data_IF_889983952008
#
_entry.id   IF_889983952008
#
_cell.length_a   1.000
_cell.length_b   1.000
_cell.length_c   1.000
_cell.angle_alpha   90.00
_cell.angle_beta   90.00
_cell.angle_gamma   90.00
#
_symmetry.space_group_name_H-M   'P 1'
#
loop_
_entity.id
_entity.type
_entity.pdbx_description
1 polymer ?
#
# COMPACT_ATOMS: atom_id res chain seq x y z
N UNK A 1 -12.39 17.01 0.10
CA UNK A 1 -12.73 15.68 1.56
C UNK A 1 -12.97 14.34 1.23
N UNK A 2 -12.14 13.43 1.02
CA UNK A 2 -11.96 12.34 0.53
C UNK A 2 -12.93 11.64 1.60
N UNK A 3 -13.87 10.93 1.24
CA UNK A 3 -14.59 9.79 2.56
C UNK A 3 -14.63 8.54 1.86
N UNK A 4 -14.22 7.77 2.41
CA UNK A 4 -13.83 5.93 1.93
C UNK A 4 -15.49 5.91 2.09
N UNK A 5 -16.13 5.75 1.09
CA UNK A 5 -17.39 4.67 1.20
C UNK A 5 -17.32 3.63 2.23
N UNK A 6 -17.65 3.14 3.33
CA UNK A 6 -17.06 2.01 4.09
C UNK A 6 -16.94 0.89 3.86
N UNK A 7 -17.18 0.40 2.20
CA UNK A 7 -17.39 -0.72 1.14
C UNK A 7 -15.98 -1.13 0.60
N UNK A 8 -15.05 -0.04 0.58
CA UNK A 8 -13.92 0.05 0.14
C UNK A 8 -12.17 -0.13 1.12
N UNK A 9 -13.01 -0.19 2.06
CA UNK A 9 -11.67 -0.76 3.10
C UNK A 9 -11.78 -2.37 2.96
N UNK A 10 -10.25 -2.63 2.36
CA UNK A 10 -10.12 -4.19 2.43
C UNK A 10 -8.53 -4.33 3.46
N UNK A 11 -9.44 -5.24 4.29
CA UNK A 11 -7.81 -5.78 5.52
C UNK A 11 -6.64 -5.99 4.63
N UNK A 12 -5.80 -6.15 4.34
CA UNK A 12 -4.79 -7.08 3.91
C UNK A 12 -3.75 -8.42 4.84
N UNK A 13 -3.87 -9.50 4.35
CA UNK A 13 -3.62 -10.44 5.44
C UNK A 13 -1.68 -10.51 5.57
N UNK A 14 -1.19 -11.26 6.77
CA UNK A 14 -0.18 -10.65 7.10
C UNK A 14 0.87 -11.30 5.58
N UNK A 15 0.55 -12.66 5.05
CA UNK A 15 1.47 -13.59 4.27
C UNK A 15 1.38 -12.45 2.79
N UNK A 16 0.77 -10.97 2.92
CA UNK A 16 0.75 -10.72 1.75
C UNK A 16 1.65 -9.57 2.10
N UNK A 17 1.65 -9.08 3.60
CA UNK A 17 2.49 -8.09 3.57
C UNK A 17 3.87 -8.46 4.04
N UNK A 18 4.06 -9.83 3.97
CA UNK A 18 5.54 -10.27 4.91
C UNK A 18 6.46 -10.10 3.72
N UNK A 19 5.96 -10.02 2.09
CA UNK A 19 7.27 -9.90 1.27
C UNK A 19 7.76 -8.56 0.92
N UNK A 20 7.20 -7.39 1.09
CA UNK A 20 7.71 -6.06 0.90
C UNK A 20 9.02 -5.98 2.20
N UNK A 21 8.58 -6.51 3.17
CA UNK A 21 9.83 -6.44 4.74
C UNK A 21 10.82 -6.26 4.61
N UNK A 22 11.67 -6.88 3.87
CA UNK A 22 12.81 -7.55 3.71
C UNK A 22 13.23 -6.05 2.18
N UNK A 23 12.64 -5.48 1.60
CA UNK A 23 12.81 -4.05 0.92
C UNK A 23 13.14 -3.00 1.58
N UNK A 24 12.32 -2.52 2.57
CA UNK A 24 12.45 -1.49 3.63
C UNK A 24 13.73 -1.43 4.06
N UNK A 25 14.67 -0.22 3.58
CA UNK A 25 16.09 0.29 4.01
C UNK A 25 16.18 0.02 5.75
N UNK A 26 16.99 -0.62 5.84
CA UNK A 26 17.39 -0.22 7.31
C UNK A 26 17.31 0.71 7.83
N UNK A 27 16.79 0.99 9.53
CA UNK A 27 16.73 2.50 9.50
C UNK A 27 15.35 3.58 9.35
N UNK A 28 15.18 3.58 8.37
CA UNK A 28 13.85 4.14 7.54
C UNK A 28 12.47 4.18 8.66
N UNK A 29 11.72 5.13 8.73
CA UNK A 29 10.39 5.39 9.42
C UNK A 29 9.43 5.25 8.65
N UNK A 30 8.83 4.45 8.50
CA UNK A 30 7.79 4.12 7.78
C UNK A 30 6.57 4.55 8.21
N UNK A 31 5.67 5.56 7.48
CA UNK A 31 4.44 5.65 7.21
C UNK A 31 3.50 4.79 6.42
N UNK A 32 2.39 4.54 7.12
CA UNK A 32 1.20 3.45 6.79
C UNK A 32 -0.11 4.68 7.16
N UNK A 33 -0.21 4.88 5.93
CA UNK A 33 -1.22 5.96 5.84
C UNK A 33 -2.69 5.96 5.73
N UNK A 34 -2.92 4.57 5.46
CA UNK A 34 -4.21 4.18 5.35
C UNK A 34 -4.81 3.30 6.10
N UNK A 35 -4.08 3.37 7.67
CA UNK A 35 -4.03 2.19 8.52
C UNK A 35 -3.84 2.56 9.60
N UNK A 36 -4.46 1.68 10.50
CA UNK A 36 -4.97 1.96 11.83
C UNK A 36 -3.74 1.09 12.65
N UNK A 37 -3.46 1.03 13.95
CA UNK A 37 -2.70 0.63 14.94
C UNK A 37 -3.17 -1.52 14.63
N UNK A 38 -4.11 -1.95 14.25
CA UNK A 38 -4.77 -3.04 14.13
C UNK A 38 -4.22 -3.47 12.85
N UNK A 39 -3.85 -3.08 12.00
CA UNK A 39 -3.47 -3.18 10.50
C UNK A 39 -2.57 -4.43 10.66
N UNK A 40 -1.60 -5.15 10.10
CA UNK A 40 -1.42 -6.19 9.75
C UNK A 40 0.70 -5.41 9.42
N UNK A 41 0.11 -4.14 8.81
CA UNK A 41 1.22 -3.45 8.26
C UNK A 41 1.86 -2.96 9.49
N UNK A 42 1.01 -1.82 10.10
CA UNK A 42 1.63 -1.76 11.16
C UNK A 42 2.31 -2.74 12.20
N UNK A 43 1.69 -3.78 12.63
CA UNK A 43 2.27 -4.87 13.29
C UNK A 43 3.20 -5.77 12.78
N UNK A 44 3.54 -5.95 11.85
CA UNK A 44 4.45 -6.36 11.12
C UNK A 44 5.55 -5.55 10.82
N UNK A 45 5.70 -4.39 10.75
CA UNK A 45 6.67 -3.45 9.89
C UNK A 45 7.05 -2.47 11.46
N UNK A 46 6.34 -2.75 12.54
CA UNK A 46 7.01 -2.46 14.00
C UNK A 46 7.89 -3.17 14.51
N UNK A 47 8.13 -4.40 14.34
CA UNK A 47 9.03 -5.79 14.66
C UNK A 47 10.50 -5.14 14.59
N UNK A 48 10.69 -4.30 13.25
CA UNK A 48 11.87 -4.40 13.07
C UNK A 48 12.33 -2.60 12.58
N UNK A 49 11.05 -1.90 11.96
CA UNK A 49 11.16 -0.33 12.06
C UNK A 49 10.25 0.35 12.73
N UNK A 50 10.60 1.38 12.90
CA UNK A 50 9.81 2.78 13.51
C UNK A 50 8.50 3.08 12.43
N UNK A 51 7.28 3.16 12.69
CA UNK A 51 5.87 3.03 12.39
C UNK A 51 5.09 4.44 12.88
N UNK A 52 4.74 4.94 12.03
CA UNK A 52 3.63 5.66 12.23
C UNK A 52 2.69 5.73 11.33
N UNK A 53 0.97 5.44 11.56
CA UNK A 53 -0.08 5.06 11.02
C UNK A 53 -0.90 6.36 11.05
N UNK A 54 -1.85 6.19 9.80
CA UNK A 54 -2.53 7.92 10.29
C UNK A 54 -3.84 7.00 9.48
N UNK A 55 -5.11 7.36 9.85
CA UNK A 55 -6.22 6.65 8.88
C UNK A 55 -7.24 7.76 8.87
N UNK A 56 -7.84 8.16 7.58
CA UNK A 56 -9.25 9.14 7.59
C UNK A 56 -10.01 9.08 8.60
N UNK A 57 -10.36 7.66 9.04
CA UNK A 57 -11.57 7.66 10.35
C UNK A 57 -10.92 8.06 11.84
N UNK A 58 -9.40 8.47 11.80
CA UNK A 58 -8.61 9.07 13.10
C UNK A 58 -9.01 10.64 12.76
N UNK A 59 -9.12 11.19 11.81
CA UNK A 59 -8.91 12.43 11.84
C UNK A 59 -8.20 13.13 10.47
N UNK A 60 -7.06 11.89 9.89
CA UNK A 60 -5.70 11.89 9.37
C UNK A 60 -5.96 12.14 7.97
N UNK A 61 -6.09 12.76 7.34
CA UNK A 61 -6.38 12.39 5.68
C UNK A 61 -5.14 12.33 4.92
N UNK A 62 -4.88 11.55 3.95
CA UNK A 62 -3.69 11.63 3.48
C UNK A 62 -3.13 12.91 2.77
N UNK A 63 -4.21 12.96 1.86
CA UNK A 63 -4.07 14.39 1.42
C UNK A 63 -3.95 15.68 2.24
N UNK A 64 -4.06 15.62 3.26
CA UNK A 64 -3.87 16.92 4.16
C UNK A 64 -2.50 16.94 5.46
N UNK A 65 -2.66 15.89 5.72
CA UNK A 65 -1.68 15.12 6.76
C UNK A 65 -0.61 14.74 6.44
N UNK A 66 0.90 14.94 6.92
CA UNK A 66 2.20 14.11 6.61
C UNK A 66 2.45 14.13 8.45
N UNK A 67 3.21 13.10 8.51
CA UNK A 67 4.11 13.15 9.90
C UNK A 67 5.09 13.98 9.59
N UNK A 68 6.06 14.65 10.67
CA UNK A 68 7.08 15.29 11.21
C UNK A 68 8.15 14.41 10.07
N UNK A 69 8.22 13.41 10.72
CA UNK A 69 9.37 12.10 9.93
C UNK A 69 8.89 11.13 9.30
N UNK A 70 8.94 10.56 8.51
CA UNK A 70 9.09 9.55 7.16
C UNK A 70 10.30 9.60 6.23
N UNK A 71 10.15 8.46 6.12
CA UNK A 71 10.84 7.93 5.22
C UNK A 71 10.57 7.15 3.55
N UNK A 72 9.60 6.77 3.92
CA UNK A 72 8.84 5.44 3.07
C UNK A 72 7.48 5.22 3.22
N UNK A 73 6.70 5.13 2.54
CA UNK A 73 5.10 4.63 2.38
C UNK A 73 4.82 3.02 2.09
N UNK A 74 4.51 2.48 3.10
CA UNK A 74 4.09 1.43 2.76
C UNK A 74 2.78 0.85 3.06
N UNK A 75 1.86 0.77 2.76
CA UNK A 75 0.34 0.65 2.58
C UNK A 75 -0.45 -0.39 1.76
N UNK A 76 -2.11 -0.16 2.13
CA UNK A 76 -2.43 -0.76 0.88
C UNK A 76 -3.57 0.36 0.65
N UNK A 77 -3.66 1.62 -0.31
CA UNK A 77 -4.78 2.37 -0.19
C UNK A 77 -6.05 2.03 -0.48
N UNK A 78 -7.21 2.41 -0.08
CA UNK A 78 -8.46 2.28 -0.94
C UNK A 78 -8.25 2.13 -1.94
N UNK A 79 -9.18 1.63 -3.10
CA UNK A 79 -9.57 1.04 -4.10
C UNK A 79 -10.06 2.46 -5.20
N UNK A 80 -10.79 2.89 -4.68
CA UNK A 80 -11.37 4.39 -5.27
C UNK A 80 -10.68 5.25 -5.04
N UNK A 81 -10.46 6.41 -6.05
CA UNK A 81 -9.18 7.04 -6.07
C UNK A 81 -8.03 7.39 -5.94
N UNK A 82 -7.88 5.83 -5.95
CA UNK A 82 -6.23 5.24 -6.12
C UNK A 82 -5.32 6.06 -7.23
N UNK A 83 -5.40 6.81 -8.20
CA UNK A 83 -5.01 7.98 -9.20
C UNK A 83 -4.69 8.80 -8.28
N UNK A 84 -5.61 9.54 -7.30
CA UNK A 84 -4.95 10.71 -6.41
C UNK A 84 -4.20 10.50 -5.69
N UNK A 85 -4.24 8.91 -4.88
CA UNK A 85 -3.37 8.84 -3.87
C UNK A 85 -2.20 8.10 -4.26
N UNK A 86 -1.95 8.13 -5.58
CA UNK A 86 -0.81 7.46 -5.96
C UNK A 86 0.20 8.78 -6.91
N UNK A 87 -0.46 9.92 -7.26
CA UNK A 87 -0.39 10.89 -7.74
C UNK A 87 0.64 11.86 -6.45
N UNK A 88 -0.25 11.39 -5.33
CA UNK A 88 0.32 12.29 -3.90
C UNK A 88 1.33 11.98 -3.44
N UNK A 89 1.66 10.34 -3.39
CA UNK A 89 2.65 9.65 -3.11
C UNK A 89 3.46 10.02 -3.71
N UNK A 90 4.20 10.33 -5.13
CA UNK A 90 4.55 10.56 -6.51
C UNK A 90 4.94 12.35 -5.86
N UNK A 91 4.13 13.00 -5.70
CA UNK A 91 4.69 14.20 -5.11
C UNK A 91 5.26 14.48 -3.87
N UNK A 92 5.72 13.74 -3.11
CA UNK A 92 6.09 13.53 -1.79
C UNK A 92 7.27 13.29 -1.91
N UNK A 93 7.68 12.89 -3.37
CA UNK A 93 8.93 12.43 -3.61
C UNK A 93 10.08 11.52 -2.76
N UNK A 94 9.41 11.06 -1.82
CA UNK A 94 10.22 9.90 -0.89
C UNK A 94 9.95 8.14 -1.36
N UNK A 95 10.55 7.50 -1.71
CA UNK A 95 10.25 5.88 -2.15
C UNK A 95 8.78 5.36 -1.17
N UNK A 96 7.79 4.28 -2.14
CA UNK A 96 6.86 3.55 -1.43
C UNK A 96 6.69 2.43 -2.13
N UNK A 97 5.40 2.10 -1.42
CA UNK A 97 5.18 0.41 -2.14
C UNK A 97 3.31 0.43 -1.78
N UNK A 98 3.07 0.55 -2.36
CA UNK A 98 1.51 0.86 -1.84
C UNK A 98 0.93 -0.34 -2.81
N UNK A 99 0.08 -1.58 -2.16
CA UNK A 99 -0.34 -2.56 -2.50
C UNK A 99 -2.03 -2.08 -3.41
N UNK A 100 -1.60 -2.82 -4.67
CA UNK A 100 -2.72 -2.19 -5.85
C UNK A 100 -3.30 -3.72 -6.91
N UNK A 101 -4.14 -3.68 -7.06
CA UNK A 101 -5.13 -4.57 -8.07
C UNK A 101 -4.10 -4.47 -9.20
N UNK A 102 -3.69 -5.80 -9.75
CA UNK A 102 -3.16 -5.70 -11.23
C UNK A 102 -3.75 -5.34 -12.06
N UNK A 103 -5.47 -5.55 -12.09
CA UNK A 103 -6.23 -4.98 -13.65
C UNK A 103 -5.92 -3.34 -13.74
N UNK A 104 -4.84 -2.85 -12.79
CA UNK A 104 -5.05 -1.46 -12.93
C UNK A 104 -3.84 -1.14 -14.17
N UNK A 105 -2.83 -2.26 -14.45
CA UNK A 105 -1.66 -2.02 -14.92
C UNK A 105 -1.63 -1.59 -16.37
N UNK A 106 -3.01 -2.10 -17.16
CA UNK A 106 -3.40 -1.67 -18.15
C UNK A 106 -4.50 -0.55 -18.26
N UNK A 107 -4.46 0.35 -17.51
CA UNK A 107 -5.19 1.65 -17.47
C UNK A 107 -4.01 2.90 -17.97
N UNK A 108 -4.93 3.59 -18.45
CA UNK A 108 -4.35 5.17 -18.73
C UNK A 108 -3.55 5.64 -17.62
N UNK A 109 -4.21 5.62 -17.04
CA UNK A 109 -3.41 6.99 -15.33
C UNK A 109 -2.05 6.15 -14.61
N UNK A 110 -1.61 4.52 -14.95
CA UNK A 110 -0.49 4.19 -14.61
C UNK A 110 0.65 4.79 -15.22
N UNK A 111 0.55 4.79 -16.36
CA UNK A 111 1.28 4.85 -17.89
C UNK A 111 2.04 6.64 -17.41
N UNK A 112 0.77 7.42 -17.38
CA UNK A 112 0.59 8.44 -16.93
C UNK A 112 1.65 8.56 -15.89
N UNK A 113 1.10 8.53 -14.43
CA UNK A 113 2.01 8.77 -13.26
C UNK A 113 3.46 8.17 -13.74
N UNK A 114 3.58 7.24 -13.53
CA UNK A 114 5.04 7.31 -13.54
C UNK A 114 5.63 7.18 -14.80
N UNK A 115 5.45 7.91 -15.47
CA UNK A 115 6.31 8.27 -16.69
C UNK A 115 7.93 8.74 -16.77
N UNK A 116 7.90 9.96 -15.49
CA UNK A 116 8.94 9.82 -14.80
C UNK A 116 9.95 9.53 -13.75
N UNK A 117 9.05 8.88 -13.11
CA UNK A 117 9.92 8.19 -12.23
C UNK A 117 10.42 6.87 -12.43
N UNK A 118 9.27 6.51 -13.29
CA UNK A 118 9.16 4.91 -13.51
C UNK A 118 8.43 3.96 -12.60
N UNK A 119 7.96 3.00 -12.46
CA UNK A 119 7.05 1.97 -11.83
C UNK A 119 8.46 0.97 -11.56
N UNK A 120 7.96 0.17 -10.24
CA UNK A 120 8.75 -0.65 -9.84
C UNK A 120 7.52 -1.75 -9.58
N UNK A 121 7.45 -2.74 -9.74
CA UNK A 121 6.71 -4.22 -9.34
C UNK A 121 7.07 -5.36 -8.35
N UNK A 122 6.51 -5.20 -7.31
CA UNK A 122 6.57 -6.67 -6.43
C UNK A 122 5.46 -7.18 -6.97
N UNK A 123 5.65 -8.05 -7.55
CA UNK A 123 4.30 -9.43 -8.05
C UNK A 123 4.79 -10.81 -7.05
N UNK A 124 3.29 -11.10 -6.48
CA UNK A 124 2.91 -12.07 -6.07
C UNK A 124 2.30 -13.18 -6.52
N UNK A 125 3.42 -14.48 -6.16
CA UNK A 125 3.09 -15.46 -6.82
C UNK A 125 1.82 -16.26 -6.52
N UNK A 126 0.68 -15.66 -6.23
CA UNK A 126 -0.66 -16.02 -5.73
C UNK A 126 -1.56 -14.74 -5.72
N UNK A 127 -3.04 -15.05 -5.77
CA UNK A 127 -3.83 -13.89 -5.02
C UNK A 127 -4.16 -13.74 -3.96
N UNK A 128 -4.17 -12.44 -3.45
CA UNK A 128 -4.86 -11.93 -2.34
C UNK A 128 -6.13 -12.02 -1.81
N UNK A 129 -6.37 -12.88 -0.78
CA UNK A 129 -7.54 -12.69 -0.11
C UNK A 129 -7.67 -11.60 0.85
N UNK A 130 -8.58 -10.77 0.70
CA UNK A 130 -8.54 -9.30 0.97
C UNK A 130 -10.05 -9.38 2.52
N UNK A 131 -10.16 -9.34 3.54
CA UNK A 131 -11.34 -9.57 4.07
C UNK A 131 -11.93 -7.57 4.39
N UNK A 132 -12.90 -7.81 3.93
CA UNK A 132 -14.14 -6.56 4.00
C UNK A 132 -15.14 -6.70 5.77
N UNK A 133 -14.51 -5.66 5.95
CA UNK A 133 -15.16 -5.89 7.79
C UNK A 133 -16.43 -5.49 7.35
N UNK A 134 -16.96 -4.97 6.18
CA UNK A 134 -18.53 -4.56 6.42
C UNK A 134 -19.56 -5.70 5.56
N UNK A 135 -18.62 -6.81 5.19
CA UNK A 135 -20.13 -7.91 3.74
C UNK A 135 -20.64 -8.66 4.85
N UNK A 136 -22.05 -8.77 4.52
CA UNK A 136 -22.47 -9.65 4.88
C UNK A 136 -22.77 -10.92 4.70
N UNK A 137 -21.95 -11.26 3.72
CA UNK A 137 -21.28 -12.43 2.80
C UNK A 137 -20.04 -12.79 3.55
N UNK A 138 -19.23 -14.02 3.76
CA UNK A 138 -18.15 -14.37 4.69
C UNK A 138 -17.01 -13.02 3.34
N UNK A 139 -16.85 -12.49 3.97
CA UNK A 139 -16.24 -11.22 3.47
C UNK A 139 -14.66 -11.19 2.58
N UNK A 140 -14.60 -12.33 2.00
CA UNK A 140 -13.08 -12.68 1.42
C UNK A 140 -13.25 -11.85 0.27
N UNK A 141 -12.54 -11.16 -0.11
CA UNK A 141 -12.32 -10.69 -1.76
C UNK A 141 -10.86 -11.02 -2.00
N UNK A 142 -10.91 -11.26 -3.53
CA UNK A 142 -9.68 -12.53 -3.89
C UNK A 142 -9.40 -11.70 -5.41
N UNK A 143 -7.80 -10.93 -4.63
CA UNK A 143 -7.21 -10.34 -6.06
C UNK A 143 -6.29 -10.66 -6.77
N UNK A 144 -5.52 -10.76 -7.97
CA UNK A 144 -4.41 -10.54 -8.17
C UNK A 144 -3.86 -8.69 -7.41
N UNK A 145 -2.75 -9.09 -6.78
CA UNK A 145 -2.50 -8.03 -6.36
C UNK A 145 -0.91 -7.90 -6.37
N UNK A 146 -0.63 -6.41 -6.47
CA UNK A 146 0.93 -6.22 -6.50
C UNK A 146 1.33 -5.32 -5.35
N UNK A 147 2.65 -5.24 -5.15
CA UNK A 147 2.60 -3.56 -4.23
C UNK A 147 3.71 -3.10 -5.63
N UNK A 148 2.99 -1.40 -5.82
CA UNK A 148 3.25 -0.33 -6.49
C UNK A 148 4.54 0.22 -6.02
N UNK A 149 5.66 0.23 -6.65
CA UNK A 149 6.80 1.00 -6.01
C UNK A 149 7.61 1.46 -6.80
N UNK A 150 8.48 2.71 -6.25
CA UNK A 150 8.74 3.91 -6.33
C UNK A 150 10.23 3.98 -5.90
N UNK A 151 11.48 3.88 -6.26
CA UNK A 151 13.11 3.86 -5.81
C UNK A 151 12.94 2.98 -4.78
N UNK A 152 12.36 1.73 -4.72
CA UNK A 152 12.92 1.24 -3.66
C UNK A 152 13.26 -0.72 -3.54
N UNK A 153 12.87 -1.19 -5.30
CA UNK A 153 13.23 -2.55 -5.75
C UNK A 153 14.78 -2.66 -6.54
N UNK A 154 15.36 -3.62 -5.94
CA UNK A 154 16.30 -3.63 -6.88
C UNK A 154 16.81 -3.63 -8.21
N UNK A 155 15.32 -3.79 -8.65
CA UNK A 155 14.98 -4.36 -10.30
C UNK A 155 13.48 -3.70 -10.47
N UNK A 156 13.05 -3.42 -12.07
CA UNK A 156 11.87 -3.27 -12.01
C UNK A 156 10.71 -4.45 -11.74
N UNK A 157 10.82 -5.12 -11.86
CA UNK A 157 10.11 -6.65 -12.02
C UNK A 157 10.69 -7.66 -10.48
N UNK A 158 9.84 -7.52 -9.55
CA UNK A 158 10.61 -8.35 -8.42
C UNK A 158 9.16 -9.60 -8.30
N UNK A 159 9.78 -11.14 -8.14
CA UNK A 159 8.45 -12.03 -7.96
C UNK A 159 8.49 -12.54 -6.91
N UNK A 160 7.88 -12.57 -6.12
CA UNK A 160 8.15 -13.67 -4.31
C UNK A 160 6.95 -14.18 -4.45
N UNK A 161 7.16 -15.26 -3.82
CA UNK A 161 6.17 -16.58 -3.22
C UNK A 161 5.38 -15.92 -2.03
N UNK A 162 4.41 -15.95 -1.93
CA UNK A 162 3.61 -15.69 -0.50
C UNK A 162 3.24 -17.37 -0.19
N UNK A 163 3.51 -17.57 1.43
CA UNK A 163 2.39 -18.82 2.19
C UNK A 163 1.41 -18.53 2.93
N UNK A 164 0.61 -18.83 2.56
CA UNK A 164 -0.71 -18.49 2.98
C UNK A 164 -1.22 -19.59 3.92
#
# INVERSE_FOLDING_TARGET
MYSAGKNDECYTPSYAVQPILEYIPPNFRVWCPFDTEDSEFVKLISQTHSVECSHIDTGQDFFEYEPYHWDIIVSNPPFTNKRAFFQRALDLGKPFALLMANTWLNDRAPMQLFAERGLQLLLLDKRTEFVQPNSQVSGKITFSSSYYCCDLLPRDIVIKAIDK
#
